data_IF_101763864988
#
_entry.id   IF_101763864988
#
_cell.length_a   1.000
_cell.length_b   1.000
_cell.length_c   1.000
_cell.angle_alpha   90.00
_cell.angle_beta   90.00
_cell.angle_gamma   90.00
#
_symmetry.space_group_name_H-M   'P 1'
#
loop_
_entity.id
_entity.type
_entity.pdbx_description
1 polymer ?
#
# COMPACT_ATOMS: atom_id res chain seq x y z
N UNK A 1 -11.00 -52.30 -11.16
CA UNK A 1 -9.87 -51.42 -11.07
C UNK A 1 -9.91 -50.04 -11.46
N UNK A 2 -11.62 -49.14 -10.79
CA UNK A 2 -12.21 -48.01 -10.84
C UNK A 2 -11.67 -46.60 -9.85
N UNK A 3 -11.39 -47.53 -8.89
CA UNK A 3 -11.88 -46.53 -7.62
C UNK A 3 -10.38 -45.89 -7.36
N UNK A 4 -9.00 -46.85 -7.39
CA UNK A 4 -7.88 -46.15 -7.47
C UNK A 4 -7.66 -45.44 -8.14
N UNK A 5 -8.07 -45.15 -9.57
CA UNK A 5 -7.35 -44.20 -10.74
C UNK A 5 -8.69 -42.76 -10.32
N UNK A 6 -9.73 -42.92 -10.16
CA UNK A 6 -10.50 -41.80 -9.18
C UNK A 6 -10.08 -41.04 -8.17
N UNK A 7 -9.55 -41.71 -7.27
CA UNK A 7 -9.04 -41.51 -6.15
C UNK A 7 -7.32 -40.50 -6.51
N UNK A 8 -6.94 -41.67 -7.68
CA UNK A 8 -5.41 -40.72 -7.78
C UNK A 8 -5.83 -39.29 -8.67
N UNK A 9 -7.27 -39.06 -9.49
CA UNK A 9 -7.61 -38.13 -10.20
C UNK A 9 -8.20 -37.01 -9.58
N UNK A 10 -8.81 -37.21 -7.99
CA UNK A 10 -9.00 -36.34 -6.74
C UNK A 10 -7.87 -35.66 -6.05
N UNK A 11 -6.68 -36.51 -5.81
CA UNK A 11 -5.82 -36.26 -5.12
C UNK A 11 -5.16 -35.47 -6.47
N UNK A 12 -4.70 -35.89 -7.29
CA UNK A 12 -3.80 -35.12 -8.73
C UNK A 12 -5.15 -33.54 -8.53
N UNK A 13 -5.96 -33.40 -8.74
CA UNK A 13 -7.15 -32.14 -8.99
C UNK A 13 -6.88 -31.63 -7.91
N UNK A 14 -6.92 -31.70 -6.62
CA UNK A 14 -6.51 -31.03 -5.34
C UNK A 14 -5.35 -30.77 -5.64
N UNK A 15 -3.90 -31.30 -5.94
CA UNK A 15 -2.69 -30.89 -5.80
C UNK A 15 -2.41 -29.82 -6.88
N UNK A 16 -2.99 -29.64 -8.44
CA UNK A 16 -2.93 -28.72 -9.08
C UNK A 16 -3.73 -27.23 -9.14
N UNK A 17 -4.68 -27.36 -8.47
CA UNK A 17 -6.15 -26.68 -8.30
C UNK A 17 -5.08 -25.95 -6.97
N UNK A 18 -3.99 -25.94 -6.20
CA UNK A 18 -3.68 -25.50 -4.79
C UNK A 18 -2.49 -24.59 -5.08
N UNK A 19 -1.72 -24.85 -6.25
CA UNK A 19 -0.47 -24.46 -6.61
C UNK A 19 -0.75 -23.23 -7.86
N UNK A 20 -1.31 -22.56 -8.42
CA UNK A 20 -1.51 -21.39 -8.83
C UNK A 20 -2.36 -20.17 -8.10
N UNK A 21 -1.14 -19.71 -6.84
CA UNK A 21 -1.98 -18.60 -5.95
C UNK A 21 -1.16 -17.78 -5.93
N UNK A 22 -1.45 -16.60 -7.32
CA UNK A 22 -0.89 -15.67 -7.23
C UNK A 22 -0.73 -14.70 -6.02
N UNK A 23 0.21 -13.59 -5.67
CA UNK A 23 0.13 -13.03 -4.71
C UNK A 23 0.27 -11.70 -5.16
N UNK A 24 -0.21 -10.58 -4.65
CA UNK A 24 -0.87 -9.48 -4.89
C UNK A 24 -0.30 -8.46 -4.19
N UNK A 25 0.98 -7.30 -4.63
CA UNK A 25 0.78 -6.40 -3.69
C UNK A 25 0.68 -4.96 -4.07
N UNK A 26 -0.23 -4.34 -2.94
CA UNK A 26 -0.19 -3.17 -3.10
C UNK A 26 0.30 -1.93 -3.44
N UNK A 27 0.64 -1.75 -4.30
CA UNK A 27 1.74 -0.15 -4.80
C UNK A 27 1.12 0.50 -3.96
N UNK A 28 0.30 1.01 -3.65
CA UNK A 28 -0.32 2.45 -3.09
C UNK A 28 -0.83 2.62 -1.99
N UNK A 29 0.09 3.43 -0.62
CA UNK A 29 -0.04 3.27 0.64
C UNK A 29 -0.56 4.98 0.73
N UNK A 30 -1.13 5.46 2.16
CA UNK A 30 -1.81 6.73 2.56
C UNK A 30 -0.49 7.25 3.29
N UNK A 31 1.01 7.17 3.28
CA UNK A 31 2.01 7.20 4.22
C UNK A 31 2.27 8.84 4.25
N UNK A 32 2.76 9.05 5.17
CA UNK A 32 3.37 10.41 5.14
C UNK A 32 4.99 10.65 4.71
N UNK A 33 5.25 9.47 5.09
CA UNK A 33 6.62 10.11 5.10
C UNK A 33 7.26 9.30 3.49
N UNK A 34 6.24 8.69 2.32
CA UNK A 34 6.53 8.30 1.25
C UNK A 34 6.28 9.70 0.65
N UNK A 35 7.15 9.53 -0.48
CA UNK A 35 7.75 11.01 -1.54
C UNK A 35 6.66 10.97 -2.32
N UNK A 36 5.87 9.57 -3.17
CA UNK A 36 5.03 9.48 -4.12
C UNK A 36 3.45 10.17 -3.35
N UNK A 37 3.49 10.30 -2.22
CA UNK A 37 2.19 11.02 -1.47
C UNK A 37 2.51 12.17 -1.73
N UNK A 38 3.71 13.02 -2.05
CA UNK A 38 3.95 14.31 -2.17
C UNK A 38 3.37 15.05 -3.24
N UNK A 39 3.05 16.35 -3.64
CA UNK A 39 3.05 17.12 -4.87
C UNK A 39 4.42 17.29 -5.17
N UNK A 40 4.20 17.11 -6.07
CA UNK A 40 5.83 17.27 -7.36
C UNK A 40 6.46 16.15 -6.65
N UNK A 41 6.60 14.73 -6.05
CA UNK A 41 7.30 13.94 -5.26
C UNK A 41 8.19 14.54 -4.61
N UNK A 42 7.73 15.28 -3.79
CA UNK A 42 8.95 15.81 -2.61
C UNK A 42 8.31 16.23 -1.43
N UNK A 43 8.67 15.53 -0.63
CA UNK A 43 8.94 15.48 0.58
C UNK A 43 9.13 16.47 1.39
N UNK A 44 8.51 17.39 2.67
CA UNK A 44 8.50 18.35 3.13
C UNK A 44 9.76 18.62 4.02
N UNK A 45 10.68 19.69 3.88
CA UNK A 45 11.57 19.96 4.69
C UNK A 45 11.26 20.01 6.36
N UNK A 46 12.26 20.00 7.40
CA UNK A 46 12.21 20.35 8.88
C UNK A 46 11.67 22.25 8.37
N UNK A 47 10.70 22.56 9.19
CA UNK A 47 9.86 23.66 9.34
C UNK A 47 9.00 24.27 8.37
N UNK A 48 8.95 23.27 7.08
CA UNK A 48 7.61 23.48 5.98
C UNK A 48 6.28 23.50 6.46
N UNK A 49 5.55 24.38 6.15
CA UNK A 49 4.20 24.36 6.14
C UNK A 49 3.42 23.74 5.52
N UNK A 50 2.50 22.74 6.02
CA UNK A 50 1.83 20.95 5.48
C UNK A 50 0.42 21.71 4.95
N UNK A 51 -0.06 21.14 4.27
CA UNK A 51 -1.63 21.23 3.42
C UNK A 51 -1.88 20.67 2.53
N UNK A 52 -3.32 19.81 3.92
CA UNK A 52 -3.85 18.58 2.92
C UNK A 52 -4.61 18.74 2.00
N UNK A 53 -4.98 18.32 0.74
CA UNK A 53 -5.65 18.69 -0.48
C UNK A 53 -7.42 18.45 -0.20
N UNK A 54 -8.39 19.33 -0.25
CA UNK A 54 -9.63 19.24 0.40
C UNK A 54 -10.25 18.27 0.38
N UNK A 55 -10.10 17.34 -0.73
CA UNK A 55 -10.88 15.87 -1.46
C UNK A 55 -10.33 15.02 -1.68
N UNK A 56 -8.98 14.90 -0.77
CA UNK A 56 -8.14 13.84 -1.08
C UNK A 56 -8.11 13.14 0.47
N UNK A 57 -8.64 11.49 0.49
CA UNK A 57 -8.52 10.37 1.34
C UNK A 57 -8.69 10.30 2.84
N UNK A 58 -9.41 10.25 3.57
CA UNK A 58 -9.75 10.04 4.81
C UNK A 58 -8.81 9.27 5.93
N UNK A 59 -8.17 8.64 5.37
CA UNK A 59 -6.84 8.18 6.67
C UNK A 59 -5.35 7.95 5.66
N UNK A 60 -4.52 8.42 6.75
CA UNK A 60 -3.28 8.84 6.70
C UNK A 60 -2.48 8.25 7.79
N UNK A 61 -1.04 7.58 8.09
CA UNK A 61 -0.33 7.16 8.80
C UNK A 61 0.91 7.90 8.96
N UNK A 62 1.13 8.83 9.91
CA UNK A 62 2.61 9.08 10.57
C UNK A 62 2.97 8.18 11.18
N UNK A 63 4.36 7.46 10.92
CA UNK A 63 4.67 6.73 11.37
C UNK A 63 6.06 7.14 12.05
N UNK A 64 6.50 8.25 12.04
CA UNK A 64 7.91 8.94 12.08
C UNK A 64 7.80 10.11 13.00
N UNK A 65 8.72 10.51 13.76
CA UNK A 65 8.56 11.99 13.87
C UNK A 65 8.28 13.36 13.09
N UNK A 66 8.46 13.95 13.05
CA UNK A 66 8.66 15.46 12.44
C UNK A 66 8.54 16.81 12.88
N UNK A 67 9.25 18.15 11.91
CA UNK A 67 9.22 19.27 12.36
C UNK A 67 8.58 20.19 11.41
N UNK A 68 7.50 20.58 11.69
CA UNK A 68 6.55 21.68 10.54
C UNK A 68 6.85 23.18 11.08
N UNK A 69 6.44 24.21 10.38
CA UNK A 69 5.82 25.32 11.12
C UNK A 69 4.49 25.27 10.86
N UNK A 70 3.97 24.83 10.53
CA UNK A 70 2.27 24.78 10.09
C UNK A 70 1.59 23.59 9.68
N UNK A 71 0.92 22.75 10.15
CA UNK A 71 -0.08 21.91 9.46
C UNK A 71 -1.61 22.06 9.26
N UNK A 72 -2.13 22.25 8.30
CA UNK A 72 -3.72 22.59 7.69
C UNK A 72 -4.25 21.10 7.48
N UNK A 73 -5.04 20.49 8.74
CA UNK A 73 -5.87 19.03 8.52
C UNK A 73 -6.75 19.13 7.57
N UNK A 74 -7.08 17.71 7.26
CA UNK A 74 -8.09 18.09 6.28
C UNK A 74 -9.21 18.08 7.11
N UNK A 75 -10.28 18.57 6.25
CA UNK A 75 -11.70 18.83 6.90
C UNK A 75 -12.45 17.65 7.40
N UNK A 76 -11.81 16.19 6.47
CA UNK A 76 -12.43 15.07 7.02
C UNK A 76 -11.58 13.91 6.65
N UNK A 77 -11.36 13.68 7.70
CA UNK A 77 -10.15 12.28 7.70
C UNK A 77 -9.94 11.73 9.29
N UNK A 78 -9.00 10.40 9.42
CA UNK A 78 -8.66 9.95 10.49
C UNK A 78 -6.92 10.21 10.00
N UNK A 79 -6.10 10.81 11.58
CA UNK A 79 -4.49 10.65 11.58
C UNK A 79 -4.32 9.55 12.61
N UNK A 80 -3.43 8.98 11.64
CA UNK A 80 -2.91 7.73 12.81
C UNK A 80 -1.44 7.93 13.53
N UNK A 81 -1.21 8.42 14.68
CA UNK A 81 0.09 8.68 14.57
C UNK A 81 0.64 7.36 15.15
N UNK A 82 1.88 6.64 14.76
CA UNK A 82 3.04 5.80 15.09
C UNK A 82 3.31 5.77 16.36
N UNK A 83 3.41 5.13 17.31
CA UNK A 83 4.22 4.47 18.65
C UNK A 83 5.43 5.31 18.44
N UNK A 84 5.82 5.85 19.74
CA UNK A 84 7.01 7.00 20.26
C UNK A 84 7.05 8.24 18.99
N UNK A 85 6.20 8.74 17.68
CA UNK A 85 6.41 9.59 17.24
C UNK A 85 5.69 10.79 17.80
N UNK A 86 7.32 11.79 17.79
CA UNK A 86 7.46 12.98 18.04
C UNK A 86 7.15 14.41 17.12
N UNK A 87 6.01 15.21 17.27
CA UNK A 87 6.12 16.77 17.30
C UNK A 87 6.88 17.51 17.28
N UNK A 88 7.29 18.17 16.09
CA UNK A 88 8.93 19.28 16.29
C UNK A 88 9.97 18.31 16.60
N UNK A 89 10.27 17.20 16.40
CA UNK A 89 11.66 16.83 16.28
C UNK A 89 11.78 15.94 14.89
N UNK A 90 12.94 16.83 14.33
CA UNK A 90 12.91 16.40 12.56
C UNK A 90 13.26 14.91 12.53
N UNK A 91 12.01 13.83 11.99
CA UNK A 91 12.24 12.52 11.14
C UNK A 91 13.61 12.56 10.31
N UNK A 92 13.43 10.80 9.97
CA UNK A 92 15.38 10.31 8.98
C UNK A 92 14.47 11.14 7.53
N UNK A 93 13.32 10.40 7.46
CA UNK A 93 12.54 10.88 6.19
C UNK A 93 12.47 12.22 5.80
N UNK A 94 12.26 13.38 6.66
CA UNK A 94 12.51 14.95 6.15
C UNK A 94 13.69 15.34 5.86
N UNK A 95 13.33 16.21 4.79
CA UNK A 95 14.96 17.28 4.14
C UNK A 95 15.18 18.08 5.29
N UNK A 96 16.54 18.41 5.19
CA UNK A 96 16.87 19.57 5.87
C UNK A 96 16.19 21.01 5.76
N UNK A 97 16.47 21.94 7.40
CA UNK A 97 15.61 23.33 7.08
C UNK A 97 16.64 24.05 5.96
N UNK A 98 15.10 24.62 5.33
CA UNK A 98 15.25 25.49 4.66
C UNK A 98 15.47 27.30 4.95
N UNK A 99 16.01 27.42 3.90
CA UNK A 99 15.72 29.60 4.86
C UNK A 99 14.55 30.20 5.10
N UNK A 100 13.60 29.77 4.03
CA UNK A 100 12.11 29.94 3.90
C UNK A 100 11.57 28.90 3.66
N UNK A 101 10.47 28.70 4.88
CA UNK A 101 9.34 27.78 5.20
C UNK A 101 8.68 27.37 3.43
N UNK A 102 8.94 26.39 2.91
CA UNK A 102 7.92 26.21 1.72
C UNK A 102 6.40 25.52 2.16
N UNK A 103 5.37 25.91 1.28
CA UNK A 103 4.39 25.14 1.64
C UNK A 103 4.38 24.02 0.71
N UNK A 104 4.05 22.93 1.13
CA UNK A 104 3.95 21.31 0.83
C UNK A 104 2.80 20.58 1.07
N UNK A 105 1.88 20.29 -0.24
CA UNK A 105 0.90 19.60 -0.50
C UNK A 105 0.71 18.07 -0.17
N UNK A 106 0.68 17.37 0.99
CA UNK A 106 -0.02 16.28 0.56
C UNK A 106 -1.35 15.64 -0.29
N UNK A 107 -1.14 14.91 -1.11
CA UNK A 107 -2.36 14.57 -2.51
C UNK A 107 -1.91 13.11 -3.10
N UNK A 108 -2.66 12.24 -2.14
CA UNK A 108 -2.92 11.16 -2.53
C UNK A 108 -3.74 10.71 -3.16
N UNK A 109 -4.62 11.75 -3.94
CA UNK A 109 -5.37 11.59 -4.76
C UNK A 109 -5.02 11.84 -6.29
N UNK A 110 -3.87 12.71 -6.48
CA UNK A 110 -3.05 13.09 -7.48
C UNK A 110 -2.34 12.10 -8.56
N UNK A 111 -2.80 10.30 -8.24
CA UNK A 111 -2.54 9.83 -8.92
C UNK A 111 -3.79 8.68 -8.87
N UNK A 112 -4.69 9.28 -8.39
CA UNK A 112 -6.41 8.55 -8.68
C UNK A 112 -6.42 7.42 -6.99
N UNK A 113 -7.41 7.73 -6.40
CA UNK A 113 -7.78 6.91 -5.38
C UNK A 113 -7.90 5.16 -5.37
N UNK A 114 -6.86 4.38 -4.58
CA UNK A 114 -6.46 3.11 -4.88
C UNK A 114 -7.83 2.14 -4.91
N UNK A 115 -7.70 1.63 -6.51
CA UNK A 115 -8.98 1.12 -6.18
C UNK A 115 -8.54 -0.36 -6.45
N UNK A 116 -9.29 -1.03 -6.20
CA UNK A 116 -8.87 -2.63 -5.52
C UNK A 116 -9.31 -3.33 -7.60
N UNK A 117 -9.79 -2.78 -8.40
CA UNK A 117 -10.16 -3.28 -9.50
C UNK A 117 -8.99 -2.97 -10.66
N UNK A 118 -8.20 -2.12 -9.97
CA UNK A 118 -7.02 -1.00 -11.64
C UNK A 118 -5.51 -2.15 -11.20
N UNK A 119 -5.42 -2.54 -12.24
CA UNK A 119 -4.33 -3.45 -12.16
C UNK A 119 -3.17 -2.49 -11.92
N UNK A 120 -3.08 -1.24 -12.16
CA UNK A 120 -1.66 -0.34 -11.88
C UNK A 120 -1.15 0.09 -10.49
N UNK A 121 -2.46 -0.71 -9.77
CA UNK A 121 -2.31 -0.49 -7.81
C UNK A 121 -1.42 -2.26 -7.35
N UNK A 122 -1.22 -3.00 -8.48
CA UNK A 122 -1.06 -3.81 -7.89
C UNK A 122 0.26 -4.63 -8.65
N UNK A 123 1.29 -4.93 -7.96
CA UNK A 123 1.93 -5.95 -8.06
C UNK A 123 2.36 -7.52 -7.98
N UNK A 124 2.65 -8.54 -9.08
CA UNK A 124 2.34 -9.85 -9.34
C UNK A 124 3.50 -10.26 -8.86
N UNK A 125 3.13 -11.83 -7.78
CA UNK A 125 4.29 -12.20 -7.44
C UNK A 125 3.67 -13.81 -7.74
N UNK A 126 4.60 -14.58 -8.18
CA UNK A 126 4.25 -16.34 -8.32
C UNK A 126 3.58 -17.17 -7.23
N UNK A 127 4.34 -16.40 -6.28
CA UNK A 127 3.57 -16.62 -4.51
C UNK A 127 4.71 -15.72 -3.76
N UNK A 128 3.85 -16.29 -2.65
CA UNK A 128 4.56 -15.27 -1.46
C UNK A 128 6.45 -14.96 -1.57
N UNK A 129 6.99 -16.02 -1.72
CA UNK A 129 7.95 -16.39 -1.00
C UNK A 129 9.05 -15.79 -2.38
N UNK A 130 8.46 -15.43 -3.30
CA UNK A 130 9.28 -15.41 -4.60
C UNK A 130 9.59 -13.84 -4.35
N UNK A 131 11.13 -13.29 -4.62
CA UNK A 131 11.89 -12.29 -4.63
C UNK A 131 11.64 -11.58 -5.54
N UNK A 132 11.03 -11.92 -6.84
CA UNK A 132 10.79 -11.20 -8.42
C UNK A 132 9.31 -10.97 -8.64
N UNK A 133 8.93 -9.76 -9.54
CA UNK A 133 7.53 -9.87 -9.85
C UNK A 133 7.72 -10.04 -11.30
N UNK A 134 6.05 -10.53 -11.28
CA UNK A 134 5.98 -10.83 -12.83
C UNK A 134 5.80 -9.79 -13.87
N UNK A 135 6.04 -9.77 -14.92
CA UNK A 135 5.53 -9.04 -16.09
C UNK A 135 4.05 -8.83 -16.24
N UNK A 136 2.92 -8.03 -16.12
CA UNK A 136 1.66 -8.06 -15.90
C UNK A 136 1.12 -8.20 -17.42
N UNK A 137 1.86 -7.53 -18.41
CA UNK A 137 2.07 -8.06 -19.74
C UNK A 137 1.71 -9.28 -20.41
N UNK A 138 2.22 -10.49 -19.50
CA UNK A 138 2.23 -12.09 -19.88
C UNK A 138 0.95 -12.37 -19.26
N UNK A 139 0.27 -11.44 -18.54
CA UNK A 139 -0.81 -12.21 -17.45
C UNK A 139 -2.51 -11.63 -18.28
N UNK A 140 -3.42 -12.56 -18.07
CA UNK A 140 -4.57 -12.10 -18.56
C UNK A 140 -5.48 -11.01 -17.92
N UNK A 141 -6.13 -10.05 -18.64
CA UNK A 141 -6.43 -9.06 -17.76
C UNK A 141 -6.95 -9.33 -16.60
N UNK A 142 -7.75 -10.59 -16.51
CA UNK A 142 -8.42 -10.96 -14.84
C UNK A 142 -7.63 -10.95 -14.13
N UNK A 143 -6.47 -11.65 -14.92
CA UNK A 143 -5.71 -12.32 -13.78
C UNK A 143 -4.50 -11.05 -13.33
N UNK A 144 -4.19 -9.98 -13.82
CA UNK A 144 -4.05 -8.42 -13.21
C UNK A 144 -4.22 -8.10 -11.78
N UNK A 145 -5.53 -8.16 -11.76
CA UNK A 145 -5.99 -8.06 -10.11
C UNK A 145 -6.26 -9.34 -8.82
N UNK A 146 -6.34 -8.97 -7.74
CA UNK A 146 -6.99 -10.35 -7.35
C UNK A 146 -7.96 -10.77 -7.18
N UNK A 147 -8.10 -12.29 -7.03
CA UNK A 147 -9.31 -12.77 -7.17
C UNK A 147 -9.56 -13.51 -5.80
N UNK A 148 -10.69 -14.32 -6.21
CA UNK A 148 -11.23 -15.32 -4.95
C UNK A 148 -9.98 -16.34 -4.40
N UNK A 149 -8.95 -16.59 -5.24
CA UNK A 149 -8.13 -17.29 -5.06
C UNK A 149 -6.63 -16.75 -4.87
N UNK A 150 -6.47 -15.81 -4.73
CA UNK A 150 -4.69 -15.18 -4.81
C UNK A 150 -4.98 -14.28 -3.30
N UNK A 151 -3.90 -14.25 -3.21
CA UNK A 151 -3.41 -13.82 -1.89
C UNK A 151 -3.50 -12.26 -1.82
N UNK A 152 -3.82 -10.91 -1.04
CA UNK A 152 -3.16 -10.07 -1.60
C UNK A 152 -3.07 -9.54 -0.50
N UNK A 153 -1.86 -8.47 0.00
CA UNK A 153 -0.64 -7.93 0.59
C UNK A 153 -1.13 -6.47 0.81
N UNK A 154 -0.95 -6.04 1.69
CA UNK A 154 -0.53 -4.27 1.53
C UNK A 154 1.18 -4.87 1.91
N UNK A 155 2.17 -4.46 1.18
CA UNK A 155 3.53 -4.82 1.79
C UNK A 155 4.13 -3.75 2.62
N UNK A 156 3.56 -2.73 1.99
CA UNK A 156 4.12 -0.82 3.00
C UNK A 156 3.20 -0.21 3.42
N UNK A 157 3.24 0.46 4.85
CA UNK A 157 2.71 1.37 4.92
C UNK A 157 1.59 0.75 6.59
N UNK A 158 1.53 1.83 7.19
CA UNK A 158 0.42 0.70 8.80
C UNK A 158 -0.70 1.41 8.43
N UNK A 159 -1.45 2.18 7.15
CA UNK A 159 -2.93 1.97 6.52
C UNK A 159 -3.04 2.38 5.75
N UNK A 160 -4.10 1.95 4.70
CA UNK A 160 -4.66 2.02 3.27
C UNK A 160 -5.64 2.01 3.42
N UNK A 161 -6.23 2.89 2.00
CA UNK A 161 -7.69 2.86 1.81
C UNK A 161 -7.69 2.55 0.36
N UNK A 162 -8.48 1.76 -0.09
CA UNK A 162 -8.74 1.60 -1.34
C UNK A 162 -10.48 1.68 -1.76
N UNK A 163 -11.00 1.96 -2.43
CA UNK A 163 -12.18 1.81 -3.07
C UNK A 163 -12.69 0.83 -4.38
N UNK A 164 -13.82 0.66 -3.73
CA UNK A 164 -14.34 -1.33 -3.94
C UNK A 164 -15.44 -0.87 -4.31
N UNK A 165 -16.11 -0.90 -5.62
CA UNK A 165 -17.21 -0.72 -5.93
C UNK A 165 -18.20 -1.67 -6.00
N UNK A 166 -17.73 -3.47 -5.91
CA UNK A 166 -18.15 -4.65 -5.92
C UNK A 166 -18.01 -5.27 -4.71
N UNK A 167 -18.52 -6.06 -4.15
CA UNK A 167 -17.92 -7.42 -3.06
C UNK A 167 -16.83 -8.24 -3.68
N UNK A 168 -15.96 -7.69 -2.91
CA UNK A 168 -14.41 -8.56 -2.99
C UNK A 168 -14.46 -9.80 -2.40
N UNK A 169 -13.86 -10.47 -3.22
CA UNK A 169 -13.90 -12.28 -2.50
C UNK A 169 -11.99 -12.23 -2.87
N UNK A 170 -11.49 -12.90 -1.80
CA UNK A 170 -9.84 -13.24 -1.57
C UNK A 170 -9.99 -14.28 -0.28
N UNK A 171 -8.86 -14.97 -1.19
CA UNK A 171 -8.99 -16.46 -0.04
C UNK A 171 -8.05 -16.26 1.51
N UNK A 172 -7.05 -14.76 1.22
CA UNK A 172 -6.28 -14.36 2.24
C UNK A 172 -5.84 -12.84 1.84
N UNK A 173 -6.15 -11.66 3.06
CA UNK A 173 -5.72 -10.94 2.95
C UNK A 173 -4.83 -10.26 4.10
N UNK A 174 -3.63 -10.29 4.07
CA UNK A 174 -1.81 -9.72 4.56
C UNK A 174 -1.59 -8.58 4.77
N UNK A 175 -1.58 -8.11 5.95
CA UNK A 175 -1.31 -6.35 6.59
C UNK A 175 0.08 -6.80 6.71
N UNK A 176 0.77 -6.57 5.85
CA UNK A 176 2.29 -6.28 6.80
C UNK A 176 3.15 -5.57 8.11
N UNK A 177 2.68 -5.95 9.30
CA UNK A 177 3.30 -4.69 9.92
C UNK A 177 5.23 -4.47 9.74
N UNK A 178 5.26 -3.30 9.17
CA UNK A 178 7.01 -3.13 9.45
C UNK A 178 7.75 -3.38 10.51
N UNK A 179 7.92 -4.36 10.72
CA UNK A 179 9.44 -4.86 11.72
C UNK A 179 10.41 -3.87 11.65
N UNK A 180 9.94 -3.07 12.61
CA UNK A 180 11.14 -2.31 12.91
C UNK A 180 12.71 -3.14 12.98
N UNK A 181 13.37 -3.14 12.49
CA UNK A 181 14.58 -3.22 12.51
C UNK A 181 15.31 -2.42 13.21
N UNK A 182 15.86 -2.86 14.08
CA UNK A 182 16.67 -2.30 15.32
C UNK A 182 18.12 -2.30 15.41
N UNK A 183 18.64 -1.13 14.48
CA UNK A 183 20.12 -1.25 14.67
C UNK A 183 20.22 -0.26 15.33
#
# INVERSE_FOLDING_TARGET
MNHLLLSILIIFSKFFFNNCQYYYELIRTNDFEAELDWSNQSTPCSGDIIHFVKNSTNLFTISESFKISSMDLPNNGVIYFGENLKIGRKGGWQCMKKDKPQHKYFNVSSRGNPNFFDQSHWRIKNNELSDSYMDSETLLHFQRVPDSLSIAAIPYGNNVQFEAKNTIHIQKYIKHYQVNFSY
#
